data_IF_431238258286
#
_entry.id   IF_431238258286
#
_cell.length_a   1.000
_cell.length_b   1.000
_cell.length_c   1.000
_cell.angle_alpha   90.00
_cell.angle_beta   90.00
_cell.angle_gamma   90.00
#
_symmetry.space_group_name_H-M   'P 1'
#
loop_
_entity.id
_entity.type
_entity.pdbx_description
1 polymer ?
#
# COMPACT_ATOMS: atom_id res chain seq x y z
N UNK A 1 -12.98 -19.94 8.70
CA UNK A 1 -13.23 -18.13 8.69
C UNK A 1 -13.93 -17.46 7.89
N UNK A 2 -13.58 -17.15 7.00
CA UNK A 2 -14.68 -16.23 5.71
C UNK A 2 -16.13 -16.82 5.37
N UNK A 3 -16.04 -17.55 6.28
CA UNK A 3 -17.86 -18.53 5.94
C UNK A 3 -18.28 -17.60 6.85
N UNK A 4 -18.16 -17.99 8.08
CA UNK A 4 -18.55 -17.54 9.32
C UNK A 4 -18.71 -15.84 9.26
N UNK A 5 -18.10 -15.14 8.51
CA UNK A 5 -18.52 -13.89 8.06
C UNK A 5 -19.06 -13.60 7.33
N UNK A 6 -19.49 -14.29 5.87
CA UNK A 6 -20.49 -14.54 5.24
C UNK A 6 -21.77 -14.57 5.48
N UNK A 7 -21.58 -15.82 6.27
CA UNK A 7 -23.40 -16.40 7.04
C UNK A 7 -24.00 -14.83 7.75
N UNK A 8 -22.62 -14.42 8.55
CA UNK A 8 -23.26 -13.12 9.21
C UNK A 8 -24.15 -12.24 8.26
N UNK A 9 -23.07 -11.75 7.70
CA UNK A 9 -23.24 -10.52 6.58
C UNK A 9 -24.77 -11.21 5.92
N UNK A 10 -24.97 -12.21 5.37
CA UNK A 10 -26.15 -12.57 5.12
C UNK A 10 -27.49 -12.05 5.44
N UNK A 11 -27.41 -12.09 6.93
CA UNK A 11 -28.70 -11.61 7.83
C UNK A 11 -29.02 -10.01 7.77
N UNK A 12 -28.02 -9.17 7.32
CA UNK A 12 -28.30 -7.51 7.43
C UNK A 12 -28.63 -7.26 6.20
N UNK A 13 -29.60 -6.43 6.14
CA UNK A 13 -30.29 -5.41 4.91
C UNK A 13 -29.11 -4.54 4.57
N UNK A 14 -28.52 -3.96 5.26
CA UNK A 14 -27.29 -3.28 4.90
C UNK A 14 -26.01 -3.77 6.07
N UNK A 15 -25.02 -4.30 5.26
CA UNK A 15 -24.01 -5.04 5.77
C UNK A 15 -23.24 -4.18 6.59
N UNK A 16 -22.52 -3.11 5.78
CA UNK A 16 -21.28 -2.18 6.31
C UNK A 16 -21.36 -0.81 5.18
N UNK A 17 -21.22 0.07 5.58
CA UNK A 17 -20.60 1.62 4.49
C UNK A 17 -19.45 1.50 4.16
N UNK A 18 -18.35 0.81 4.97
CA UNK A 18 -17.11 0.83 4.64
C UNK A 18 -16.77 -0.52 3.94
N UNK A 19 -15.64 -0.40 2.88
CA UNK A 19 -15.29 -1.28 2.18
C UNK A 19 -14.28 -1.92 2.96
N UNK A 20 -13.78 -2.14 4.07
CA UNK A 20 -12.67 -2.85 4.35
C UNK A 20 -12.83 -2.69 6.25
N UNK A 21 -13.52 -4.23 6.78
CA UNK A 21 -13.58 -4.43 8.08
C UNK A 21 -12.94 -5.63 8.55
N UNK A 22 -12.97 -5.55 10.35
CA UNK A 22 -12.53 -6.62 10.15
C UNK A 22 -13.17 -7.68 10.96
N UNK A 23 -12.81 -8.75 11.55
CA UNK A 23 -13.31 -10.16 11.83
C UNK A 23 -14.70 -10.13 12.61
N UNK A 24 -15.09 -9.03 13.50
CA UNK A 24 -16.22 -8.46 14.10
C UNK A 24 -17.00 -7.82 13.12
N UNK A 25 -16.77 -7.59 11.81
CA UNK A 25 -17.69 -6.65 10.29
C UNK A 25 -17.53 -5.24 11.23
N UNK A 26 -16.10 -4.62 12.04
CA UNK A 26 -16.50 -3.10 12.11
C UNK A 26 -15.22 -3.01 11.06
N UNK A 27 -15.47 -1.48 10.54
CA UNK A 27 -14.69 -0.54 9.66
C UNK A 27 -13.81 -0.50 10.49
N UNK A 28 -12.66 -1.18 9.86
CA UNK A 28 -10.80 -1.08 10.24
C UNK A 28 -10.21 0.25 10.43
N UNK A 29 -9.49 0.66 11.31
CA UNK A 29 -9.27 1.51 11.61
C UNK A 29 -7.76 1.77 11.32
N UNK A 30 -7.17 3.01 11.24
CA UNK A 30 -5.79 3.41 10.90
C UNK A 30 -4.92 2.64 11.30
N UNK A 31 -4.87 2.21 12.75
CA UNK A 31 -3.91 1.72 13.67
C UNK A 31 -4.18 0.56 13.89
N UNK A 32 -5.30 -0.72 13.29
CA UNK A 32 -5.62 -1.93 13.09
C UNK A 32 -4.79 -1.71 11.73
N UNK A 33 -5.08 -0.86 10.67
CA UNK A 33 -4.02 -1.78 9.55
C UNK A 33 -2.46 -1.25 9.78
N UNK A 34 -1.81 -0.32 10.55
CA UNK A 34 -0.77 -0.20 11.28
C UNK A 34 -0.15 -1.82 11.96
N UNK A 35 -0.98 -2.49 12.56
CA UNK A 35 -0.79 -3.46 13.63
C UNK A 35 -1.09 -4.58 13.00
N UNK A 36 -1.80 -4.65 11.50
CA UNK A 36 -1.83 -5.55 10.54
C UNK A 36 0.13 -5.66 9.99
N UNK A 37 0.06 -5.06 9.55
CA UNK A 37 1.11 -4.74 8.49
C UNK A 37 2.47 -4.77 9.42
N UNK A 38 2.51 -4.27 10.47
CA UNK A 38 4.04 -4.57 11.29
C UNK A 38 3.95 -6.14 12.13
N UNK A 39 2.72 -6.73 11.74
CA UNK A 39 2.54 -8.44 12.06
C UNK A 39 3.40 -9.17 10.73
N UNK A 40 2.79 -8.43 9.87
CA UNK A 40 3.63 -8.95 8.62
C UNK A 40 5.04 -8.97 7.97
N UNK A 41 4.90 -7.76 8.54
CA UNK A 41 6.40 -7.24 8.24
C UNK A 41 7.35 -8.09 9.24
N UNK A 42 7.11 -8.47 10.48
CA UNK A 42 7.95 -9.45 11.80
C UNK A 42 7.59 -10.70 10.94
N UNK A 43 6.26 -11.14 10.24
CA UNK A 43 6.29 -12.64 9.61
C UNK A 43 7.71 -12.70 8.53
N UNK A 44 7.68 -11.52 7.57
CA UNK A 44 8.74 -11.82 6.42
C UNK A 44 10.28 -11.49 7.20
N UNK A 45 10.82 -11.16 8.33
CA UNK A 45 11.73 -11.14 9.12
C UNK A 45 12.25 -9.91 8.93
N UNK A 46 11.81 -9.21 8.37
CA UNK A 46 12.16 -7.51 8.17
C UNK A 46 11.96 -6.60 9.44
N UNK A 47 13.33 -5.82 9.63
CA UNK A 47 13.53 -5.01 10.72
C UNK A 47 12.65 -3.58 10.51
N UNK A 48 11.73 -3.18 11.57
CA UNK A 48 11.23 -1.87 11.69
C UNK A 48 11.35 -0.62 10.80
N UNK A 49 12.97 -0.59 11.17
CA UNK A 49 13.62 0.69 10.20
C UNK A 49 13.71 0.52 9.35
N UNK A 50 14.02 -0.41 8.86
CA UNK A 50 14.11 -0.89 7.49
C UNK A 50 13.15 -0.53 6.74
N UNK A 51 11.61 -1.62 7.29
CA UNK A 51 10.55 -1.05 6.09
C UNK A 51 9.44 -0.95 7.42
N UNK A 52 8.75 0.60 6.67
CA UNK A 52 7.83 1.16 7.55
C UNK A 52 5.88 0.89 6.37
N UNK A 53 4.97 0.99 7.45
CA UNK A 53 4.13 1.18 6.44
C UNK A 53 3.82 2.09 5.24
N UNK A 54 4.23 3.61 5.58
CA UNK A 54 4.08 4.35 4.57
C UNK A 54 5.13 4.24 3.80
N UNK A 55 6.38 3.59 3.93
CA UNK A 55 6.90 2.78 2.70
C UNK A 55 6.58 2.09 1.14
N UNK A 56 5.33 1.79 1.92
CA UNK A 56 4.35 1.01 0.43
C UNK A 56 4.01 2.38 -0.51
N UNK A 57 3.76 3.35 0.12
CA UNK A 57 3.36 4.52 -1.00
C UNK A 57 4.23 4.72 -1.87
N UNK A 58 5.36 4.89 -1.31
CA UNK A 58 6.60 5.35 -2.10
C UNK A 58 7.44 4.12 -3.19
N UNK A 59 6.81 2.61 -2.44
CA UNK A 59 7.19 1.69 -3.31
C UNK A 59 6.40 1.92 -4.57
N UNK A 60 4.53 2.02 -4.05
CA UNK A 60 3.94 1.96 -5.09
C UNK A 60 4.34 2.58 -6.55
N UNK A 61 4.77 3.92 -6.01
CA UNK A 61 4.82 4.89 -7.01
C UNK A 61 6.14 4.79 -7.68
N UNK A 62 7.50 4.26 -7.17
CA UNK A 62 8.74 3.76 -8.04
C UNK A 62 8.29 2.87 -8.95
N UNK A 63 7.07 1.29 -8.50
CA UNK A 63 6.78 0.11 -9.56
C UNK A 63 6.15 0.96 -10.53
N UNK A 64 4.96 2.20 -10.26
CA UNK A 64 4.44 2.58 -11.59
C UNK A 64 5.34 3.55 -12.00
N UNK A 65 5.93 3.96 -11.81
CA UNK A 65 6.94 5.11 -13.32
C UNK A 65 7.85 3.58 -13.32
N UNK A 66 8.54 2.66 -13.25
CA UNK A 66 8.96 1.65 -13.42
C UNK A 66 8.08 0.65 -14.62
N UNK A 67 7.03 0.31 -14.38
CA UNK A 67 5.97 -0.36 -15.43
C UNK A 67 5.68 0.97 -16.72
N UNK A 68 5.77 1.77 -16.21
CA UNK A 68 4.93 3.06 -17.22
C UNK A 68 5.54 3.88 -18.24
N UNK A 69 7.26 3.21 -17.54
CA UNK A 69 8.50 4.54 -18.39
C UNK A 69 7.93 6.00 -17.93
N UNK A 70 6.94 6.31 -17.05
CA UNK A 70 6.56 7.55 -16.76
C UNK A 70 6.02 8.43 -15.92
N UNK A 71 6.77 9.24 -14.71
CA UNK A 71 6.83 9.63 -13.81
C UNK A 71 5.48 10.38 -13.52
N UNK A 72 5.23 10.95 -14.47
CA UNK A 72 3.35 11.51 -14.68
C UNK A 72 2.45 10.57 -13.84
N UNK A 73 2.81 9.57 -14.22
CA UNK A 73 1.44 8.68 -13.99
C UNK A 73 1.85 7.92 -12.62
N UNK A 74 2.89 8.17 -12.00
CA UNK A 74 2.97 8.12 -10.33
C UNK A 74 2.56 9.05 -9.76
N UNK A 75 2.88 10.56 -10.11
CA UNK A 75 2.27 11.54 -9.53
C UNK A 75 0.62 11.74 -9.52
N UNK A 76 0.24 10.96 -10.81
CA UNK A 76 -0.76 11.16 -10.22
C UNK A 76 -1.76 9.88 -9.79
N UNK A 77 -1.01 8.93 -9.81
CA UNK A 77 -1.67 7.79 -8.47
C UNK A 77 -1.15 8.41 -7.39
N UNK A 78 -0.20 8.90 -6.85
CA UNK A 78 0.18 9.13 -5.59
C UNK A 78 -0.94 10.71 -4.91
N UNK A 79 -0.99 11.70 -5.97
CA UNK A 79 -2.04 12.48 -6.09
C UNK A 79 -0.72 13.64 -5.60
N UNK A 80 0.21 14.01 -5.99
CA UNK A 80 1.06 15.05 -5.93
C UNK A 80 0.56 16.02 -6.49
N UNK A 81 0.90 17.52 -5.91
CA UNK A 81 0.40 18.40 -7.15
C UNK A 81 2.05 18.63 -7.95
N UNK A 82 2.71 18.77 -7.52
CA UNK A 82 4.25 18.63 -8.42
C UNK A 82 5.10 17.20 -8.28
N UNK A 83 5.78 17.37 -9.40
CA UNK A 83 6.61 16.55 -10.05
C UNK A 83 7.48 16.23 -8.86
N UNK A 84 8.10 17.03 -8.22
CA UNK A 84 9.81 17.17 -7.45
C UNK A 84 8.99 16.49 -6.25
N UNK A 85 7.49 16.42 -5.64
CA UNK A 85 7.15 15.50 -4.24
C UNK A 85 7.66 14.06 -4.83
N UNK A 86 6.96 13.97 -6.46
CA UNK A 86 7.02 12.47 -6.82
C UNK A 86 8.81 12.21 -6.80
N UNK A 87 9.51 12.60 -7.35
CA UNK A 87 11.12 12.11 -7.16
C UNK A 87 11.59 12.13 -6.04
N UNK A 88 10.99 12.28 -5.28
CA UNK A 88 11.44 11.88 -3.63
C UNK A 88 11.24 11.25 -3.59
N UNK A 89 9.82 10.42 -3.77
CA UNK A 89 9.34 9.10 -3.72
C UNK A 89 10.18 7.82 -4.48
N UNK A 90 10.44 8.66 -6.17
CA UNK A 90 10.55 7.59 -6.85
C UNK A 90 12.31 7.26 -7.02
N UNK A 91 13.45 8.27 -6.08
CA UNK A 91 14.71 8.60 -6.45
C UNK A 91 15.70 7.28 -5.39
N UNK A 92 14.84 8.08 -4.26
CA UNK A 92 15.50 7.09 -2.90
C UNK A 92 15.46 5.61 -3.15
N UNK A 93 14.60 4.95 -4.31
CA UNK A 93 14.67 3.48 -4.00
C UNK A 93 15.36 2.53 -4.89
N UNK A 94 15.59 2.84 -6.17
CA UNK A 94 16.39 1.77 -6.69
C UNK A 94 18.04 2.46 -7.77
N UNK A 95 18.23 3.31 -6.96
CA UNK A 95 19.66 3.51 -8.24
C UNK A 95 19.12 3.40 -9.26
N UNK A 96 19.84 4.23 -10.58
CA UNK A 96 19.63 4.12 -11.88
C UNK A 96 19.52 3.15 -12.69
N UNK A 97 18.42 2.78 -13.22
CA UNK A 97 18.75 1.37 -14.59
C UNK A 97 19.27 1.95 -15.55
N UNK A 98 20.20 1.73 -15.75
CA UNK A 98 21.01 1.62 -17.18
C UNK A 98 20.71 0.52 -17.69
N UNK A 99 20.37 0.63 -19.43
CA UNK A 99 20.16 -0.14 -20.12
C UNK A 99 21.82 -0.63 -20.46
N UNK A 100 21.76 -1.93 -21.40
CA UNK A 100 23.33 -2.32 -21.19
C UNK A 100 23.92 -1.51 -21.97
N UNK A 101 25.15 -0.84 -22.22
CA UNK A 101 25.85 0.01 -22.99
C UNK A 101 26.27 -0.95 -23.79
N UNK A 102 26.32 -1.12 -25.20
CA UNK A 102 27.03 -2.50 -26.12
C UNK A 102 28.16 -2.20 -25.45
#
# INVERSE_FOLDING_TARGET
MVERIRARKKGYKVVSTALVVNESGQRLGRDALRSRFDKAREAAGIDKDAFQFRDLRAKAGTDKTDMSGDIRQAQMQLGHSSLAMTEHYVRQRRGDKVKPTR
#
